data_IF_476090519603
#
_entry.id   IF_476090519603
#
_cell.length_a   1.000
_cell.length_b   1.000
_cell.length_c   1.000
_cell.angle_alpha   90.00
_cell.angle_beta   90.00
_cell.angle_gamma   90.00
#
_symmetry.space_group_name_H-M   'P 1'
#
loop_
_entity.id
_entity.type
_entity.pdbx_description
1 polymer ?
#
# COMPACT_ATOMS: atom_id res chain seq x y z
N UNK A 1 -1.29 4.99 3.64
CA UNK A 1 -1.40 4.35 5.42
C UNK A 1 -1.29 5.50 6.25
N UNK A 2 -1.86 5.65 7.32
CA UNK A 2 -2.00 7.07 8.46
C UNK A 2 -1.44 5.74 9.77
N UNK A 3 -0.63 6.82 10.17
CA UNK A 3 -0.09 6.38 11.74
C UNK A 3 -0.35 7.48 12.64
N UNK A 4 -0.51 7.11 14.21
CA UNK A 4 -0.66 7.60 15.09
C UNK A 4 0.13 7.74 16.33
N UNK A 5 0.78 8.89 16.84
CA UNK A 5 1.74 8.84 18.17
C UNK A 5 0.94 8.82 19.17
N UNK A 6 0.00 8.04 19.63
CA UNK A 6 -1.03 7.65 20.46
C UNK A 6 -1.46 6.58 20.36
N UNK A 7 -1.91 5.91 21.46
CA UNK A 7 -2.63 4.79 21.17
C UNK A 7 -3.77 4.44 20.39
N UNK A 8 -4.85 5.81 20.45
CA UNK A 8 -5.98 5.53 19.62
C UNK A 8 -5.90 5.37 18.05
N UNK A 9 -6.51 5.14 17.66
CA UNK A 9 -6.83 4.69 15.96
C UNK A 9 -6.38 6.31 14.92
N UNK A 10 -6.26 6.54 14.37
CA UNK A 10 -6.57 7.69 13.14
C UNK A 10 -7.86 7.71 12.83
N UNK A 11 -7.95 8.51 12.45
CA UNK A 11 -9.69 8.74 12.20
C UNK A 11 -9.90 8.34 11.06
N UNK A 12 -11.20 7.28 11.16
CA UNK A 12 -11.34 6.31 9.72
C UNK A 12 -11.38 7.11 8.23
N UNK A 13 -11.55 8.55 8.72
CA UNK A 13 -12.06 9.62 6.77
C UNK A 13 -10.45 9.73 6.47
N UNK A 14 -9.44 9.66 6.85
CA UNK A 14 -8.09 9.67 6.87
C UNK A 14 -7.71 8.89 5.65
N UNK A 15 -7.99 8.01 5.56
CA UNK A 15 -7.61 6.80 5.02
C UNK A 15 -9.17 6.03 3.58
N UNK A 16 -8.77 5.65 2.44
CA UNK A 16 -9.83 5.21 1.57
C UNK A 16 -9.21 4.12 1.17
N UNK A 17 -9.98 3.15 0.93
CA UNK A 17 -9.37 1.33 0.10
C UNK A 17 -9.84 1.80 -1.45
N UNK A 18 -9.07 1.36 -2.50
CA UNK A 18 -9.22 1.35 -3.84
C UNK A 18 -8.89 0.36 -4.28
N UNK A 19 -10.35 -0.26 -5.22
CA UNK A 19 -10.51 -1.20 -5.86
C UNK A 19 -9.48 -1.46 -6.42
N UNK A 20 -9.40 -2.75 -6.30
CA UNK A 20 -7.98 -3.57 -6.95
C UNK A 20 -7.96 -3.54 -9.01
N UNK A 21 -8.93 -3.09 -9.09
CA UNK A 21 -9.55 -3.07 -10.91
C UNK A 21 -8.45 -1.80 -10.94
N UNK A 22 -8.49 -0.83 -10.48
CA UNK A 22 -7.83 0.39 -10.38
C UNK A 22 -6.07 0.39 -10.53
N UNK A 23 -5.55 -0.44 -9.68
CA UNK A 23 -4.38 -1.54 -9.05
C UNK A 23 -3.83 -2.15 -10.18
N UNK A 24 -1.87 -1.88 -10.50
CA UNK A 24 -1.08 -2.82 -11.24
C UNK A 24 -0.45 -3.66 -9.72
N UNK A 25 0.19 -4.38 -9.59
CA UNK A 25 1.12 -5.21 -8.70
C UNK A 25 2.29 -4.60 -8.92
N UNK A 26 2.87 -4.23 -8.06
CA UNK A 26 4.76 -3.39 -7.74
C UNK A 26 5.39 -4.84 -8.31
N UNK A 27 6.66 -4.49 -9.15
CA UNK A 27 7.57 -5.66 -9.27
C UNK A 27 8.76 -4.88 -8.30
N UNK A 28 8.84 -4.28 -8.00
CA UNK A 28 9.58 -3.69 -6.92
C UNK A 28 9.78 -4.53 -5.59
N UNK A 29 11.11 -4.64 -4.85
CA UNK A 29 11.32 -4.74 -3.95
C UNK A 29 10.98 -4.51 -2.52
N UNK A 30 10.58 -3.98 -1.58
CA UNK A 30 10.19 -3.46 -0.51
C UNK A 30 11.92 -2.67 0.49
N UNK A 31 11.87 -1.48 0.10
CA UNK A 31 12.59 -0.78 0.98
C UNK A 31 12.78 -0.75 2.69
N UNK A 32 13.26 -0.94 3.21
CA UNK A 32 13.69 -1.17 4.50
C UNK A 32 13.70 0.91 5.11
N UNK A 33 12.76 0.95 5.63
CA UNK A 33 12.73 2.34 6.40
C UNK A 33 13.29 2.03 7.51
N UNK A 34 12.73 1.49 8.69
CA UNK A 34 13.12 1.79 10.52
C UNK A 34 12.48 0.15 10.68
N UNK A 35 13.48 0.06 11.72
CA UNK A 35 12.92 -1.22 12.73
C UNK A 35 13.15 -1.11 14.05
N UNK A 36 12.67 -1.44 15.15
CA UNK A 36 12.78 -1.67 16.60
C UNK A 36 13.95 -2.35 17.06
N UNK A 37 14.97 -2.94 16.11
CA UNK A 37 16.68 -3.43 17.02
C UNK A 37 16.99 -2.27 17.79
N UNK A 38 17.24 -3.46 18.77
CA UNK A 38 17.69 -2.42 20.47
C UNK A 38 16.74 -1.94 20.87
N UNK A 39 15.54 -1.87 20.66
CA UNK A 39 14.84 -1.60 21.59
C UNK A 39 14.20 -2.71 21.92
N UNK A 40 12.96 -2.53 23.22
CA UNK A 40 12.10 -4.04 24.10
C UNK A 40 11.01 -3.60 23.63
N UNK A 41 10.46 -5.23 23.02
CA UNK A 41 9.28 -4.90 22.94
C UNK A 41 8.99 -6.26 21.99
N UNK A 42 7.71 -6.22 21.23
CA UNK A 42 7.20 -7.47 20.06
C UNK A 42 8.37 -6.40 18.69
N UNK A 43 8.90 -7.62 18.15
CA UNK A 43 9.52 -6.91 16.98
C UNK A 43 8.58 -6.73 15.77
N UNK A 44 8.98 -5.43 15.51
CA UNK A 44 8.35 -4.80 14.63
C UNK A 44 9.37 -4.02 13.46
N UNK A 45 9.11 -3.77 11.83
CA UNK A 45 9.70 -3.32 11.33
C UNK A 45 8.92 -2.35 9.96
N UNK A 46 9.24 -1.27 9.47
CA UNK A 46 8.29 -0.62 8.68
C UNK A 46 8.97 -0.13 7.29
N UNK A 47 8.36 -0.41 6.03
CA UNK A 47 8.96 -0.26 4.94
C UNK A 47 8.09 0.44 3.54
N UNK A 48 8.83 0.97 2.71
CA UNK A 48 8.39 1.52 1.67
C UNK A 48 8.13 0.45 0.32
N UNK A 49 7.19 0.23 -0.21
CA UNK A 49 6.58 -0.99 -0.91
C UNK A 49 6.06 -0.49 -2.21
N UNK A 50 5.88 0.81 -2.88
CA UNK A 50 5.96 0.97 -3.92
C UNK A 50 6.55 2.23 -4.80
N UNK A 51 6.04 2.89 -5.81
CA UNK A 51 6.99 4.32 -6.04
C UNK A 51 5.66 5.26 -5.21
N UNK A 52 4.54 5.34 -4.90
CA UNK A 52 4.45 6.45 -4.15
C UNK A 52 5.08 6.46 -2.81
N UNK A 53 5.74 5.12 -2.33
CA UNK A 53 6.40 5.46 -1.06
C UNK A 53 5.40 4.98 -0.28
N UNK A 54 4.67 4.24 -0.09
CA UNK A 54 3.35 3.97 0.58
C UNK A 54 4.09 3.26 1.86
N UNK A 55 3.74 3.41 3.00
CA UNK A 55 4.46 2.63 4.01
C UNK A 55 3.25 1.42 4.82
N UNK A 56 4.44 0.36 5.00
CA UNK A 56 4.00 -0.91 5.66
C UNK A 56 4.54 -1.33 6.66
N UNK A 57 3.77 -1.96 7.59
CA UNK A 57 4.42 -2.50 8.53
C UNK A 57 4.69 -3.53 8.78
N UNK A 58 5.64 -4.46 9.22
CA UNK A 58 5.84 -5.84 9.91
C UNK A 58 5.80 -6.18 11.14
N UNK A 59 5.15 -7.43 11.15
CA UNK A 59 5.66 -8.18 12.60
C UNK A 59 7.47 -8.65 12.26
N UNK A 60 8.50 -7.98 13.00
CA UNK A 60 9.64 -8.83 12.69
C UNK A 60 10.34 -8.07 12.07
N UNK A 61 11.33 -8.16 11.76
CA UNK A 61 12.30 -7.60 11.17
C UNK A 61 12.97 -7.91 9.44
N UNK A 62 12.13 -9.07 9.17
CA UNK A 62 11.97 -9.30 7.87
C UNK A 62 11.24 -8.85 6.66
N UNK A 63 11.74 -8.64 5.62
CA UNK A 63 10.80 -8.08 4.57
C UNK A 63 9.89 -8.98 3.98
N UNK A 64 8.63 -8.14 4.12
CA UNK A 64 7.13 -7.97 3.87
C UNK A 64 6.92 -9.11 2.07
N UNK A 65 6.68 -10.26 2.28
CA UNK A 65 6.90 -11.03 0.84
C UNK A 65 5.16 -10.90 0.53
N UNK A 66 4.02 -10.00 0.36
CA UNK A 66 3.43 -9.84 -0.08
C UNK A 66 3.36 -9.36 -1.67
N UNK A 67 2.15 -9.55 -2.02
CA UNK A 67 1.97 -8.36 -3.29
C UNK A 67 1.04 -7.19 -3.09
N UNK A 68 2.09 -6.21 -3.33
CA UNK A 68 2.32 -4.22 -2.84
C UNK A 68 1.01 -4.15 -4.63
N UNK A 69 0.25 -3.20 -4.41
CA UNK A 69 -0.34 -2.62 -5.43
C UNK A 69 -0.17 -1.07 -5.21
N UNK A 70 -0.10 -0.38 -6.07
CA UNK A 70 -0.09 1.10 -6.88
C UNK A 70 -1.35 1.48 -7.88
N UNK A 71 -1.74 2.47 -7.39
CA UNK A 71 -2.48 3.20 -8.89
C UNK A 71 -2.08 2.86 -10.34
N UNK A 72 -2.54 2.16 -10.77
CA UNK A 72 -2.44 1.99 -12.70
C UNK A 72 -3.00 3.60 -13.12
N UNK A 73 -2.05 4.99 -12.33
CA UNK A 73 -3.04 5.88 -12.82
C UNK A 73 -2.66 6.79 -14.31
N UNK A 74 -2.11 5.74 -15.02
CA UNK A 74 -1.90 5.60 -16.83
C UNK A 74 -3.07 5.37 -17.37
N UNK A 75 -3.62 4.32 -16.55
CA UNK A 75 -4.91 3.26 -17.00
C UNK A 75 -6.37 4.04 -16.46
N UNK A 76 -6.34 4.96 -15.87
CA UNK A 76 -7.63 5.25 -15.49
C UNK A 76 -8.09 6.70 -16.03
N UNK A 77 -9.10 6.32 -17.07
CA UNK A 77 -10.27 7.37 -17.39
C UNK A 77 -11.41 8.20 -16.59
N UNK A 78 -11.23 9.17 -16.62
CA UNK A 78 -12.88 9.70 -15.95
C UNK A 78 -13.65 9.77 -17.19
N UNK A 79 -14.60 9.51 -17.70
CA UNK A 79 -15.36 10.39 -18.46
C UNK A 79 -15.78 11.33 -18.15
N UNK A 80 -16.84 12.11 -19.03
CA UNK A 80 -17.42 13.55 -19.00
C UNK A 80 -18.04 13.76 -17.61
N UNK A 81 -18.82 12.84 -17.30
CA UNK A 81 -19.52 12.76 -15.98
C UNK A 81 -19.18 12.34 -14.49
N UNK A 82 -17.45 12.26 -14.58
CA UNK A 82 -16.39 12.28 -13.84
C UNK A 82 -16.62 10.53 -12.82
N UNK A 83 -17.28 9.41 -13.81
CA UNK A 83 -17.45 8.62 -13.79
C UNK A 83 -15.84 7.70 -14.03
N UNK A 84 -15.25 6.88 -13.17
CA UNK A 84 -14.10 6.20 -13.37
C UNK A 84 -14.08 5.01 -14.23
N UNK A 85 -13.50 4.80 -15.60
CA UNK A 85 -13.31 3.54 -15.76
C UNK A 85 -12.03 3.01 -16.18
N UNK A 86 -11.80 1.76 -16.14
CA UNK A 86 -10.65 1.20 -16.75
C UNK A 86 -10.56 0.58 -17.66
N UNK A 87 -9.21 0.98 -18.78
CA UNK A 87 -9.64 0.12 -19.90
C UNK A 87 -8.63 -1.70 -19.37
N UNK A 88 -7.48 -1.35 -18.64
CA UNK A 88 -6.94 -2.54 -18.06
C UNK A 88 -8.17 -3.97 -17.56
N UNK A 89 -8.68 -4.36 -17.88
CA UNK A 89 -9.66 -5.34 -17.40
C UNK A 89 -8.25 -6.64 -17.17
N UNK A 90 -8.04 -6.78 -16.11
CA UNK A 90 -6.83 -8.08 -15.52
C UNK A 90 -7.65 -9.22 -16.55
N UNK A 91 -6.60 -9.91 -17.49
CA UNK A 91 -7.15 -11.41 -17.68
C UNK A 91 -8.06 -12.03 -17.12
N UNK A 92 -8.66 -12.83 -17.18
CA UNK A 92 -8.74 -13.66 -15.86
C UNK A 92 -8.38 -15.10 -15.91
N UNK A 93 -7.39 -15.15 -15.07
CA UNK A 93 -6.83 -16.45 -14.85
C UNK A 93 -7.63 -17.51 -14.56
N UNK A 94 -7.16 -17.90 -15.66
CA UNK A 94 -8.04 -19.57 -16.05
C UNK A 94 -7.64 -20.68 -14.86
#
# INVERSE_FOLDING_TARGET
>A
MVATTTPEPPAFELVRCVAKSFCRPVAEAPVHLWDDTGSGGKPASMWLVNAPQVLWVAVGHSAPRETFWELASDSITFDYTGRPSVHVIHEKSG
#
